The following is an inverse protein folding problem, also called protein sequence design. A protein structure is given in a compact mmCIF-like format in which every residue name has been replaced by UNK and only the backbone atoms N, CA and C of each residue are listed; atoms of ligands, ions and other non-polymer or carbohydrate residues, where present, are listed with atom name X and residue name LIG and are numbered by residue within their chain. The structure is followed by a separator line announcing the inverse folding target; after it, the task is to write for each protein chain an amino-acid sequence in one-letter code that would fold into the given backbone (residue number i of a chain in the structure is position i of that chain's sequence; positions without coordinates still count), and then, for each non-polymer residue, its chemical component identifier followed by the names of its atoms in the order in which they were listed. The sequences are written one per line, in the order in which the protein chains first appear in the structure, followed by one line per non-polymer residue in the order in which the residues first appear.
data_IF_457218810990
#
_entry.id   IF_457218810990
#
_cell.length_a   1.000
_cell.length_b   1.000
_cell.length_c   1.000
_cell.angle_alpha   90.00
_cell.angle_beta   90.00
_cell.angle_gamma   90.00
#
_symmetry.space_group_name_H-M   'P 1'
#
loop_
_entity.id
_entity.type
_entity.pdbx_description
1 polymer ?
#
# COMPACT_ATOMS: atom_id res chain seq x y z
N UNK A 1 18.51 -27.21 -22.50
CA UNK A 1 18.67 -26.47 -22.06
C UNK A 1 17.82 -25.81 -21.11
N UNK A 2 16.99 -26.19 -20.14
CA UNK A 2 15.92 -25.00 -19.34
C UNK A 2 16.69 -24.36 -19.07
N UNK A 3 15.69 -23.07 -18.88
CA UNK A 3 16.29 -21.71 -18.26
C UNK A 3 15.41 -21.84 -16.46
N UNK A 4 16.41 -21.17 -15.90
CA UNK A 4 15.54 -21.88 -14.17
C UNK A 4 14.49 -20.55 -14.09
N UNK A 5 13.35 -21.03 -13.75
CA UNK A 5 11.86 -19.80 -13.37
C UNK A 5 12.35 -19.35 -12.31
N UNK A 6 12.18 -17.66 -12.69
CA UNK A 6 12.45 -16.56 -11.72
C UNK A 6 11.68 -16.42 -11.21
N UNK A 7 10.71 -15.82 -12.07
CA UNK A 7 8.84 -15.03 -11.63
C UNK A 7 8.15 -16.01 -11.61
N UNK A 8 7.23 -15.42 -11.03
CA UNK A 8 5.77 -16.79 -11.03
C UNK A 8 4.81 -16.06 -10.38
N UNK A 9 4.05 -15.69 -11.11
CA UNK A 9 2.53 -15.31 -11.03
C UNK A 9 1.41 -15.99 -10.91
N UNK A 10 1.13 -16.49 -10.04
CA UNK A 10 -0.24 -17.35 -9.94
C UNK A 10 -1.86 -15.86 -9.29
N UNK A 11 -2.91 -16.09 -10.60
CA UNK A 11 -3.98 -15.30 -10.24
C UNK A 11 -5.29 -16.10 -10.17
N UNK A 12 -6.17 -16.50 -9.67
CA UNK A 12 -7.06 -17.56 -9.45
C UNK A 12 -8.26 -17.29 -8.72
N UNK A 13 -9.45 -17.64 -9.46
CA UNK A 13 -10.24 -17.77 -8.52
C UNK A 13 -10.63 -18.51 -7.37
N UNK A 14 -10.16 -19.60 -7.69
CA UNK A 14 -9.89 -20.79 -6.95
C UNK A 14 -8.86 -21.21 -6.36
N UNK A 15 -8.90 -21.98 -5.50
CA UNK A 15 -7.46 -23.25 -5.32
C UNK A 15 -7.12 -23.86 -5.95
N UNK A 16 -6.04 -23.99 -6.84
CA UNK A 16 -5.61 -24.87 -8.10
C UNK A 16 -5.03 -25.79 -7.48
N UNK A 17 -5.83 -26.23 -5.88
CA UNK A 17 -5.47 -27.63 -5.22
C UNK A 17 -4.30 -28.16 -4.65
N UNK A 18 -3.89 -29.65 -4.01
CA UNK A 18 -3.26 -29.94 -3.96
C UNK A 18 -1.95 -30.10 -4.77
N UNK A 19 -2.35 -30.88 -5.86
CA UNK A 19 -1.43 -31.48 -6.66
C UNK A 19 -0.63 -30.51 -7.63
N UNK A 20 -1.24 -29.36 -7.59
CA UNK A 20 -0.40 -27.85 -8.26
C UNK A 20 0.43 -27.94 -7.01
N UNK A 21 -0.08 -27.15 -6.15
CA UNK A 21 0.54 -26.93 -5.25
C UNK A 21 1.59 -27.96 -4.99
N UNK A 22 1.80 -29.17 -4.52
CA UNK A 22 3.23 -30.18 -4.21
C UNK A 22 3.84 -29.38 -5.41
N UNK A 23 3.61 -29.36 -6.70
CA UNK A 23 4.25 -29.02 -7.73
C UNK A 23 4.96 -27.63 -7.62
N UNK A 24 4.68 -26.77 -7.37
CA UNK A 24 5.19 -24.97 -7.18
C UNK A 24 5.82 -25.51 -6.18
N UNK A 25 5.67 -26.36 -4.94
CA UNK A 25 6.58 -26.64 -3.91
C UNK A 25 7.90 -27.62 -4.34
N UNK A 26 7.82 -27.62 -5.81
CA UNK A 26 9.82 -28.02 -5.73
C UNK A 26 10.22 -26.81 -6.75
N UNK A 27 9.27 -25.89 -7.48
CA UNK A 27 10.02 -25.36 -7.68
C UNK A 27 11.03 -24.18 -6.97
N UNK A 28 12.59 -24.01 -7.04
CA UNK A 28 13.73 -23.25 -6.32
C UNK A 28 14.23 -22.23 -7.20
N UNK A 29 14.28 -21.13 -6.28
CA UNK A 29 15.17 -19.89 -6.99
C UNK A 29 15.02 -19.00 -8.04
N UNK A 30 13.14 -18.90 -7.19
CA UNK A 30 12.03 -18.17 -7.44
C UNK A 30 12.46 -16.86 -6.67
N UNK A 31 12.76 -15.36 -7.58
CA UNK A 31 13.08 -14.46 -7.03
C UNK A 31 11.70 -13.37 -7.17
N UNK A 32 10.63 -13.14 -7.73
CA UNK A 32 9.46 -12.70 -7.82
C UNK A 32 8.27 -13.80 -7.62
N UNK A 33 7.22 -13.88 -6.53
CA UNK A 33 6.29 -14.80 -5.84
C UNK A 33 5.41 -13.36 -6.23
N UNK A 34 4.31 -13.82 -7.02
CA UNK A 34 2.82 -13.19 -6.94
C UNK A 34 1.63 -14.25 -6.74
N UNK A 35 0.63 -14.17 -5.73
CA UNK A 35 -0.01 -15.07 -5.67
C UNK A 35 -1.41 -14.25 -5.25
N UNK A 36 -2.42 -14.38 -6.17
CA UNK A 36 -4.00 -13.76 -5.70
C UNK A 36 -4.85 -14.78 -5.85
N UNK A 37 -5.66 -15.34 -4.52
CA UNK A 37 -6.62 -16.18 -4.94
C UNK A 37 -8.33 -14.48 -4.14
N UNK A 38 -9.27 -14.92 -5.02
CA UNK A 38 -10.45 -14.23 -4.82
C UNK A 38 -11.34 -14.83 -3.57
N UNK A 39 -11.18 -16.58 -3.60
CA UNK A 39 -12.42 -16.92 -3.13
C UNK A 39 -12.05 -17.79 -1.33
N UNK A 40 -10.59 -17.74 -1.56
CA UNK A 40 -9.83 -18.91 -0.73
C UNK A 40 -9.20 -18.27 0.75
N UNK A 41 -9.19 -19.30 1.99
CA UNK A 41 -8.63 -19.42 3.37
C UNK A 41 -7.09 -18.88 3.01
N UNK A 42 -6.19 -19.03 3.96
CA UNK A 42 -5.13 -18.07 3.79
C UNK A 42 -3.98 -18.91 3.08
N UNK A 43 -2.86 -17.89 2.58
CA UNK A 43 -2.50 -17.99 1.39
C UNK A 43 -1.64 -19.90 2.04
N UNK A 44 -1.32 -20.44 1.21
CA UNK A 44 -0.42 -22.00 1.23
C UNK A 44 0.87 -21.64 0.84
N UNK A 45 1.15 -20.75 0.26
CA UNK A 45 2.46 -19.92 0.51
C UNK A 45 2.96 -19.91 1.20
N UNK A 46 2.50 -20.04 2.06
CA UNK A 46 3.17 -19.21 4.18
C UNK A 46 3.01 -20.95 4.52
N UNK A 47 3.26 -22.27 3.68
CA UNK A 47 3.33 -23.56 4.04
C UNK A 47 4.48 -23.97 3.34
N UNK A 48 5.83 -23.62 4.13
CA UNK A 48 6.84 -23.91 3.37
C UNK A 48 7.66 -23.62 2.11
N UNK A 49 7.29 -22.63 1.61
CA UNK A 49 7.51 -21.89 0.79
C UNK A 49 8.73 -21.02 1.44
N UNK A 50 8.33 -20.16 2.45
CA UNK A 50 9.86 -19.13 3.22
C UNK A 50 11.04 -20.08 3.45
N UNK A 51 10.41 -21.23 3.30
CA UNK A 51 12.33 -22.35 3.74
C UNK A 51 12.87 -22.49 2.40
N UNK A 52 11.70 -22.74 1.57
CA UNK A 52 12.28 -23.52 -0.07
C UNK A 52 12.95 -22.06 -0.70
N UNK A 53 12.66 -20.97 -0.38
CA UNK A 53 12.74 -19.60 -1.44
C UNK A 53 13.64 -18.43 -0.64
N UNK A 54 13.79 -18.68 0.20
CA UNK A 54 14.41 -18.07 1.40
C UNK A 54 15.77 -17.18 1.25
N UNK A 55 16.67 -18.29 0.21
CA UNK A 55 17.82 -17.51 -0.03
C UNK A 55 17.79 -17.02 -1.90
N UNK A 56 16.64 -16.80 -2.28
CA UNK A 56 16.42 -16.60 -3.92
C UNK A 56 15.24 -15.30 -3.82
N UNK A 57 14.42 -15.14 -2.71
CA UNK A 57 13.01 -14.50 -2.75
C UNK A 57 13.21 -13.02 -2.46
N UNK A 58 13.15 -12.08 -3.42
CA UNK A 58 13.32 -10.62 -3.48
C UNK A 58 11.65 -9.72 -3.05
N UNK A 59 11.00 -10.57 -3.93
CA UNK A 59 9.89 -9.62 -4.30
C UNK A 59 8.72 -10.57 -4.25
N UNK A 60 7.76 -10.45 -3.22
CA UNK A 60 6.73 -11.30 -2.51
C UNK A 60 5.60 -10.43 -2.27
N UNK A 61 4.24 -10.53 -2.96
CA UNK A 61 2.86 -10.50 -3.19
C UNK A 61 1.83 -11.15 -2.93
N UNK A 62 0.50 -11.26 -2.09
CA UNK A 62 0.26 -12.02 -1.21
C UNK A 62 -1.20 -11.05 -1.25
N UNK A 63 -1.66 -11.37 -2.24
CA UNK A 63 -3.28 -10.76 -2.36
C UNK A 63 -4.19 -11.02 -1.02
N UNK A 64 -3.97 -11.89 -0.47
CA UNK A 64 -5.24 -12.35 0.56
C UNK A 64 -4.85 -12.78 1.77
N UNK A 65 -4.46 -12.08 2.51
CA UNK A 65 -3.88 -12.43 4.17
C UNK A 65 -4.70 -12.27 5.29
N UNK A 66 -6.22 -12.13 4.94
CA UNK A 66 -7.15 -12.08 6.00
C UNK A 66 -7.17 -13.71 6.53
N UNK A 67 -7.57 -13.47 7.72
CA UNK A 67 -7.86 -14.58 8.79
C UNK A 67 -6.74 -15.66 9.17
N UNK A 68 -5.17 -14.74 8.96
CA UNK A 68 -3.95 -15.57 8.98
C UNK A 68 -3.57 -14.75 10.22
N UNK A 69 -2.93 -15.51 11.17
CA UNK A 69 -2.79 -14.73 12.86
C UNK A 69 -1.79 -14.09 12.29
N UNK A 70 -1.10 -13.30 12.62
CA UNK A 70 -0.20 -11.97 12.87
C UNK A 70 1.55 -13.00 13.21
N UNK A 71 1.07 -14.29 13.81
CA UNK A 71 2.70 -14.67 14.29
C UNK A 71 3.12 -15.68 13.61
N UNK A 72 2.02 -16.12 12.31
CA UNK A 72 2.43 -16.91 11.04
C UNK A 72 2.81 -16.11 10.36
N UNK A 73 2.31 -15.00 10.08
CA UNK A 73 3.34 -13.85 9.03
C UNK A 73 4.79 -13.73 9.19
N UNK A 74 4.79 -12.90 10.61
CA UNK A 74 5.87 -12.88 11.40
C UNK A 74 7.17 -13.99 10.83
N UNK A 75 6.75 -15.06 11.76
CA UNK A 75 7.30 -16.51 11.61
C UNK A 75 7.65 -16.48 9.91
N UNK A 76 6.89 -16.36 9.28
CA UNK A 76 7.54 -16.19 7.72
C UNK A 76 8.39 -15.47 7.13
N UNK A 77 7.70 -14.44 7.71
CA UNK A 77 9.12 -13.33 7.24
C UNK A 77 10.18 -13.25 7.77
N UNK A 78 10.42 -13.69 8.93
CA UNK A 78 11.79 -13.87 9.48
C UNK A 78 12.86 -14.96 8.87
N UNK A 79 12.00 -15.43 7.62
CA UNK A 79 13.14 -16.43 7.33
C UNK A 79 12.93 -16.34 5.40
N UNK A 80 12.76 -15.00 5.41
CA UNK A 80 13.12 -14.15 4.07
C UNK A 80 13.38 -12.94 4.20
N UNK A 81 14.99 -13.25 4.53
CA UNK A 81 15.98 -12.06 4.44
C UNK A 81 16.12 -11.69 3.59
N UNK A 82 16.12 -12.05 2.66
CA UNK A 82 16.63 -11.06 1.01
C UNK A 82 15.41 -10.63 0.53
N UNK A 83 14.23 -9.67 1.46
CA UNK A 83 13.34 -9.78 0.73
C UNK A 83 13.25 -8.24 0.66
N UNK A 84 12.97 -7.47 -0.66
CA UNK A 84 13.56 -6.11 -1.18
C UNK A 84 12.10 -5.19 -1.05
N UNK A 85 11.05 -6.11 -1.29
CA UNK A 85 9.52 -5.92 -2.43
C UNK A 85 8.52 -6.86 -1.62
N UNK A 86 7.51 -5.99 -0.53
CA UNK A 86 5.98 -7.07 -0.35
C UNK A 86 4.92 -6.04 -0.49
N UNK A 87 4.04 -6.66 -1.35
CA UNK A 87 2.57 -6.77 -1.44
C UNK A 87 1.93 -7.19 -0.46
N UNK A 88 1.53 -6.96 0.85
CA UNK A 88 0.98 -7.46 1.92
C UNK A 88 -0.57 -6.98 2.04
N UNK A 89 -1.54 -7.58 1.39
CA UNK A 89 -2.88 -7.66 1.46
C UNK A 89 -3.72 -8.12 2.39
N UNK A 90 -4.61 -7.82 3.15
CA UNK A 90 -5.64 -8.60 4.16
C UNK A 90 -4.87 -8.83 5.32
N UNK A 91 -3.94 -8.23 5.55
CA UNK A 91 -2.81 -8.51 7.21
C UNK A 91 -3.28 -7.52 7.78
N UNK A 92 -3.67 -7.71 9.20
CA UNK A 92 -3.90 -6.73 10.33
C UNK A 92 -2.67 -5.36 10.37
N UNK A 93 -3.33 -4.25 10.54
CA UNK A 93 -2.72 -3.29 9.88
C UNK A 93 -1.49 -3.36 11.29
N UNK A 94 -1.68 -3.45 12.76
CA UNK A 94 -1.46 -3.28 14.00
C UNK A 94 -0.48 -4.57 13.67
N UNK A 95 -0.04 -5.55 12.57
CA UNK A 95 0.86 -6.52 13.00
C UNK A 95 2.04 -6.19 11.98
N UNK A 96 1.60 -4.81 10.53
CA UNK A 96 2.61 -4.43 9.74
C UNK A 96 4.09 -4.19 10.49
N UNK A 97 3.71 -3.28 10.87
CA UNK A 97 5.57 -3.05 11.73
C UNK A 97 6.31 -3.86 12.31
N UNK A 98 5.57 -4.89 12.94
CA UNK A 98 6.28 -5.94 13.61
C UNK A 98 6.56 -6.73 12.45
N UNK A 99 6.03 -7.43 11.26
CA UNK A 99 6.09 -7.97 9.81
C UNK A 99 7.63 -7.21 9.43
N UNK A 100 7.57 -5.73 9.01
CA UNK A 100 9.06 -5.74 8.32
C UNK A 100 9.69 -5.26 9.17
N UNK A 101 9.83 -5.38 10.56
CA UNK A 101 10.61 -4.99 11.38
C UNK A 101 12.05 -6.59 11.18
N UNK A 102 11.24 -7.57 10.62
CA UNK A 102 11.67 -8.50 10.24
C UNK A 102 12.81 -8.42 9.22
N UNK A 103 11.97 -8.03 8.10
CA UNK A 103 12.38 -7.69 6.63
C UNK A 103 13.47 -6.70 6.58
N UNK A 104 14.97 -6.58 6.71
CA UNK A 104 16.03 -5.84 6.91
C UNK A 104 16.21 -4.94 5.61
N UNK A 105 16.29 -5.83 4.58
CA UNK A 105 17.06 -5.11 3.11
C UNK A 105 15.13 -5.06 2.83
N UNK A 106 13.58 -4.27 2.97
CA UNK A 106 12.69 -3.83 2.30
C UNK A 106 13.32 -2.94 2.04
N UNK A 107 12.70 -1.77 0.99
CA UNK A 107 12.75 -1.14 -0.04
C UNK A 107 11.40 -0.67 -0.20
N UNK A 108 10.71 -1.68 -1.01
CA UNK A 108 9.22 -1.23 -0.90
C UNK A 108 7.98 -1.95 -0.21
N UNK A 109 6.88 -1.33 0.66
CA UNK A 109 5.96 -1.93 1.31
C UNK A 109 4.44 -1.69 0.58
N UNK A 110 3.86 -2.18 -0.06
CA UNK A 110 2.48 -2.19 -0.64
C UNK A 110 1.30 -3.10 0.36
N UNK A 111 0.34 -2.53 1.50
CA UNK A 111 -0.07 -3.08 1.70
C UNK A 111 -1.87 -2.46 2.40
N UNK A 112 -2.45 -2.62 2.66
CA UNK A 112 -3.99 -2.53 3.49
C UNK A 112 -4.05 -1.94 4.76
N UNK A 113 -4.73 -0.77 5.00
CA UNK A 113 -5.18 -0.40 6.25
C UNK A 113 -6.46 -0.68 6.35
N UNK A 114 -6.50 -1.63 7.27
CA UNK A 114 -8.05 -2.27 7.70
C UNK A 114 -8.72 -1.76 8.99
N UNK A 115 -7.97 -0.74 9.38
CA UNK A 115 -8.36 -0.13 10.84
C UNK A 115 -7.65 -0.32 11.87
N UNK A 116 -7.92 -0.46 12.98
CA UNK A 116 -7.72 0.17 14.25
C UNK A 116 -7.28 -1.01 14.89
N UNK A 117 -6.41 -0.86 15.76
CA UNK A 117 -5.43 -1.74 16.77
C UNK A 117 -4.32 -0.85 17.87
N UNK A 118 -3.52 -1.92 18.58
CA UNK A 118 -2.47 -1.49 19.29
C UNK A 118 -1.25 -1.42 18.72
N UNK A 119 -1.01 -0.22 18.01
CA UNK A 119 0.53 -0.14 17.76
C UNK A 119 1.80 0.02 18.46
N UNK A 120 1.95 -1.02 18.70
CA UNK A 120 3.34 -0.99 19.56
C UNK A 120 4.57 -0.80 18.41
N UNK A 121 5.31 -0.10 18.89
CA UNK A 121 6.74 0.51 18.15
C UNK A 121 7.14 -0.95 18.45
N UNK A 122 8.05 -1.46 17.31
CA UNK A 122 8.78 -2.47 17.26
C UNK A 122 9.80 -2.24 18.05
N UNK A 123 10.42 -3.81 18.31
CA UNK A 123 11.87 -3.23 19.59
C UNK A 123 12.73 -3.60 18.14
N UNK A 124 12.82 -3.89 17.02
CA UNK A 124 13.92 -4.09 16.60
C UNK A 124 13.81 -2.77 15.33
N UNK A 125 14.93 -2.34 14.73
CA UNK A 125 14.80 -0.90 13.81
C UNK A 125 14.07 -1.63 12.24
N UNK A 126 12.97 -0.58 12.23
CA UNK A 126 12.21 -0.96 10.79
C UNK A 126 13.29 -0.46 9.83
N UNK A 127 13.14 -0.83 8.57
CA UNK A 127 14.11 -1.59 7.14
C UNK A 127 13.63 0.28 6.93
N UNK A 128 14.37 1.04 5.91
CA UNK A 128 14.47 1.93 5.53
C UNK A 128 13.97 2.09 3.90
N UNK A 129 12.60 2.22 4.22
CA UNK A 129 11.76 2.26 3.38
C UNK A 129 11.78 3.47 2.34
N UNK A 130 12.24 3.34 0.27
CA UNK A 130 11.60 4.01 -0.02
C UNK A 130 10.13 4.10 -1.15
N UNK A 131 9.93 3.14 -0.94
CA UNK A 131 8.51 2.89 -1.46
C UNK A 131 7.34 2.92 -0.82
N UNK A 132 6.46 3.47 -0.36
CA UNK A 132 5.18 3.16 0.34
C UNK A 132 3.98 3.14 -0.39
N UNK A 133 3.24 2.22 -0.66
CA UNK A 133 1.67 2.31 -1.34
C UNK A 133 0.63 1.35 0.16
N UNK A 134 -0.31 2.38 0.31
CA UNK A 134 -0.94 1.77 1.25
C UNK A 134 -2.68 2.30 0.62
N UNK A 135 -3.32 0.96 0.97
CA UNK A 135 -4.78 0.91 0.63
C UNK A 135 -5.42 1.16 1.22
N UNK A 136 -6.46 2.15 1.58
CA UNK A 136 -7.54 2.27 2.89
C UNK A 136 -9.08 1.11 2.31
N UNK A 137 -9.26 -0.11 3.05
CA UNK A 137 -10.96 -0.26 3.06
C UNK A 137 -11.85 0.65 2.94
N UNK A 138 -13.09 0.64 2.28
CA UNK A 138 -14.33 1.17 3.06
C UNK A 138 -14.73 1.05 4.11
N UNK A 139 -14.79 0.65 5.15
CA UNK A 139 -15.26 0.16 6.54
C UNK A 139 -14.51 0.67 8.01
N UNK A 140 -13.72 1.75 7.66
CA UNK A 140 -13.32 2.48 8.64
C UNK A 140 -13.97 3.62 9.42
N UNK A 141 -14.49 2.73 10.23
CA UNK A 141 -15.50 3.25 11.17
C UNK A 141 -15.13 4.40 12.15
N UNK A 142 -14.09 3.75 12.65
CA UNK A 142 -13.09 5.11 13.41
C UNK A 142 -12.34 6.22 13.34
N UNK A 143 -12.38 6.11 11.97
CA UNK A 143 -11.88 7.46 11.05
C UNK A 143 -10.16 7.66 10.80
N UNK A 144 -10.51 8.26 9.68
CA UNK A 144 -8.78 8.20 9.78
C UNK A 144 -7.50 8.93 10.22
N UNK A 145 -8.44 9.52 11.86
CA UNK A 145 -7.10 10.02 12.30
C UNK A 145 -5.98 8.49 12.60
N UNK A 146 -6.10 7.30 13.22
CA UNK A 146 -5.44 6.26 13.45
C UNK A 146 -4.48 5.95 12.04
N UNK A 147 -5.03 5.98 10.63
CA UNK A 147 -4.10 5.86 9.72
C UNK A 147 -2.86 6.79 9.48
N UNK A 148 -2.76 7.79 9.69
CA UNK A 148 -2.21 9.39 9.64
C UNK A 148 -1.05 8.79 10.66
N UNK A 149 -1.31 7.87 12.55
CA UNK A 149 -0.65 8.04 13.40
C UNK A 149 0.36 6.75 12.59
N UNK A 150 -0.32 5.52 12.41
CA UNK A 150 0.04 4.27 11.96
C UNK A 150 1.13 4.37 10.49
N UNK A 151 0.66 4.96 9.60
CA UNK A 151 2.07 5.58 8.46
C UNK A 151 3.03 6.23 9.70
N UNK A 152 3.18 7.08 10.08
CA UNK A 152 4.35 7.93 10.87
C UNK A 152 5.22 6.57 11.38
N UNK A 153 4.59 5.49 11.99
CA UNK A 153 5.16 4.46 12.67
C UNK A 153 5.95 3.52 11.42
N UNK A 154 5.31 3.82 10.47
CA UNK A 154 6.33 3.00 9.55
C UNK A 154 7.44 3.22 8.73
N UNK A 155 7.58 4.84 8.89
CA UNK A 155 8.03 5.73 8.37
C UNK A 155 9.14 6.26 9.40
N UNK A 156 10.18 5.67 10.04
CA UNK A 156 10.84 6.56 11.00
C UNK A 156 12.29 6.68 10.85
N UNK A 157 12.57 6.45 9.80
CA UNK A 157 13.98 7.03 9.19
C UNK A 157 13.55 8.04 8.44
N UNK A 158 14.63 9.06 8.31
CA UNK A 158 14.46 10.59 7.55
C UNK A 158 15.34 10.29 5.98
N UNK A 159 14.37 10.94 5.19
CA UNK A 159 15.08 10.68 3.78
C UNK A 159 15.58 9.80 2.98
N UNK A 160 14.79 8.76 3.52
CA UNK A 160 14.75 7.74 3.07
C UNK A 160 12.75 7.41 1.53
N UNK A 161 12.65 8.09 1.95
CA UNK A 161 11.14 7.60 0.70
C UNK A 161 11.62 8.40 -0.21
N UNK A 162 10.81 8.30 -1.39
CA UNK A 162 11.15 8.52 -2.71
C UNK A 162 9.67 8.46 -3.09
N UNK A 163 9.27 7.54 -2.64
CA UNK A 163 7.57 7.46 -3.68
C UNK A 163 6.27 6.88 -2.02
N UNK A 164 5.48 8.19 -2.30
CA UNK A 164 4.62 7.78 -1.27
C UNK A 164 3.01 7.79 -2.01
N UNK A 165 2.06 6.19 -1.37
CA UNK A 165 0.85 6.40 -2.79
C UNK A 165 -0.12 5.85 -1.72
N UNK A 166 -1.29 6.66 -1.45
CA UNK A 166 -2.40 6.50 -0.87
C UNK A 166 -3.45 6.27 -1.72
N UNK A 167 -3.89 4.99 -1.64
CA UNK A 167 -5.35 4.43 -2.46
C UNK A 167 -5.89 4.65 -1.57
N UNK A 168 -6.60 5.77 -1.49
CA UNK A 168 -7.85 5.84 -0.61
C UNK A 168 -9.28 5.55 -1.08
N UNK A 169 -10.58 4.68 -0.59
CA UNK A 169 -11.46 4.09 -0.97
C UNK A 169 -12.45 5.18 -0.12
N UNK A 170 -13.20 5.75 -0.55
CA UNK A 170 -14.25 6.46 0.36
C UNK A 170 -15.72 6.02 -0.32
N UNK A 171 -16.32 5.58 0.63
CA UNK A 171 -17.47 4.79 0.46
C UNK A 171 -18.11 6.25 1.53
N UNK A 172 -18.17 6.56 2.01
CA UNK A 172 -18.41 7.85 3.34
C UNK A 172 -18.18 8.79 3.57
N UNK A 173 -17.61 9.13 2.35
CA UNK A 173 -17.40 10.98 1.95
C UNK A 173 -15.58 11.11 2.26
N UNK A 174 -15.30 12.22 1.26
CA UNK A 174 -14.15 12.75 0.94
C UNK A 174 -12.72 12.18 1.92
N UNK A 175 -11.80 11.09 1.69
CA UNK A 175 -10.63 11.36 3.15
C UNK A 175 -9.79 13.03 2.85
N UNK A 176 -10.05 13.75 3.55
CA UNK A 176 -8.97 14.76 3.63
C UNK A 176 -7.64 14.86 4.55
N UNK A 177 -6.75 15.02 3.72
CA UNK A 177 -5.14 14.52 4.25
C UNK A 177 -5.01 16.01 5.57
N UNK A 178 -4.57 15.50 6.64
CA UNK A 178 -4.23 17.03 7.98
C UNK A 178 -3.09 17.29 7.39
N UNK A 179 -2.75 18.53 7.10
CA UNK A 179 -1.71 19.81 6.99
C UNK A 179 -0.74 19.34 7.92
N UNK A 180 -1.22 18.56 9.19
CA UNK A 180 0.24 18.16 10.52
C UNK A 180 0.55 17.08 9.77
N UNK A 181 0.11 16.38 8.88
CA UNK A 181 0.63 14.96 8.67
C UNK A 181 1.59 15.33 7.41
N UNK A 182 1.05 16.42 6.70
CA UNK A 182 1.80 16.48 5.55
C UNK A 182 3.11 17.59 5.91
N UNK A 183 3.50 18.14 6.67
CA UNK A 183 4.48 19.08 7.23
C UNK A 183 5.19 18.30 7.89
N UNK A 184 4.80 16.85 8.65
CA UNK A 184 5.43 15.84 9.37
C UNK A 184 6.43 14.95 7.79
N UNK A 185 5.88 14.94 6.90
CA UNK A 185 6.16 13.76 5.62
C UNK A 185 7.67 14.46 5.52
N UNK A 186 6.99 16.16 4.64
CA UNK A 186 7.79 16.61 3.70
C UNK A 186 8.89 17.11 5.11
N UNK A 187 8.65 17.24 6.41
CA UNK A 187 10.01 17.98 7.18
C UNK A 187 11.02 16.64 7.36
N UNK A 188 10.93 15.31 7.08
CA UNK A 188 11.33 13.58 7.04
C UNK A 188 11.77 13.76 5.76
N UNK A 189 11.01 14.14 4.70
CA UNK A 189 11.36 12.68 3.49
C UNK A 189 11.16 14.33 2.31
N UNK A 190 11.26 15.15 2.41
CA UNK A 190 10.82 16.38 1.27
C UNK A 190 12.33 16.27 0.82
N UNK A 191 13.54 16.15 0.77
CA UNK A 191 14.54 16.25 0.19
C UNK A 191 14.67 14.99 -0.63
N UNK A 192 14.04 13.82 -0.64
CA UNK A 192 14.40 12.74 -0.86
C UNK A 192 12.86 12.50 -1.42
N UNK A 193 11.84 12.92 -1.54
CA UNK A 193 10.43 12.65 -2.19
C UNK A 193 10.07 13.21 -3.38
N UNK A 194 10.07 11.94 -4.01
CA UNK A 194 10.05 12.43 -5.89
C UNK A 194 8.79 12.41 -6.20
N UNK A 195 7.68 10.87 -5.97
CA UNK A 195 6.33 11.02 -6.56
C UNK A 195 5.15 11.13 -4.83
N UNK A 196 4.43 11.30 -5.41
CA UNK A 196 3.65 11.79 -4.27
C UNK A 196 1.92 11.63 -4.98
N UNK A 197 1.17 10.76 -4.52
CA UNK A 197 0.15 10.34 -5.41
C UNK A 197 -0.68 9.80 -4.08
N UNK A 198 -1.94 10.70 -3.91
CA UNK A 198 -3.34 10.51 -2.94
C UNK A 198 -4.32 10.25 -3.55
N UNK A 199 -4.45 10.08 -4.82
CA UNK A 199 -6.00 9.89 -5.94
C UNK A 199 -7.01 10.75 -5.51
N UNK A 200 -8.03 10.23 -4.48
CA UNK A 200 -9.31 10.60 -4.52
C UNK A 200 -9.09 11.67 -2.96
N UNK A 201 -7.87 11.27 -2.25
CA UNK A 201 -7.99 11.88 -0.77
C UNK A 201 -7.69 13.11 -1.26
N UNK A 202 -8.09 14.48 -0.27
CA UNK A 202 -8.12 15.71 -0.98
C UNK A 202 -6.56 16.64 0.38
N UNK A 203 -6.56 17.23 -1.11
CA UNK A 203 -5.54 18.03 -0.26
C UNK A 203 -5.72 19.85 -0.09
N UNK A 204 -5.62 20.51 0.32
CA UNK A 204 -5.79 22.26 0.28
C UNK A 204 -5.17 22.45 -0.59
N UNK A 205 -5.46 23.86 -1.28
CA UNK A 205 -3.89 24.23 -2.09
C UNK A 205 -3.02 25.18 -1.55
N UNK A 206 -3.05 25.26 -0.02
CA UNK A 206 -2.07 26.06 0.78
C UNK A 206 -0.88 24.74 0.90
N UNK A 207 -1.93 23.60 0.93
CA UNK A 207 -0.65 22.31 1.17
C UNK A 207 -0.11 21.71 -0.06
N UNK A 208 -0.94 22.01 -1.41
CA UNK A 208 -0.18 21.74 -2.62
C UNK A 208 0.85 22.44 -2.46
N UNK A 209 0.69 24.04 -2.68
CA UNK A 209 1.94 24.89 -2.65
C UNK A 209 2.96 24.83 -1.70
N UNK A 210 2.73 24.43 -0.25
CA UNK A 210 3.87 24.22 0.60
C UNK A 210 4.86 22.30 0.08
N UNK A 211 3.81 21.61 -0.27
CA UNK A 211 4.64 20.90 -0.79
C UNK A 211 5.83 20.88 -2.34
N UNK A 212 5.13 21.56 -2.85
CA UNK A 212 6.36 21.79 -4.30
C UNK A 212 7.23 22.90 -3.87
N UNK A 213 6.80 23.54 -2.92
CA UNK A 213 8.18 24.49 -2.14
C UNK A 213 9.31 24.41 -0.87
N UNK A 214 8.34 22.95 -0.47
CA UNK A 214 9.59 22.15 0.36
C UNK A 214 10.30 21.12 0.18
N UNK A 215 9.69 20.40 -1.19
CA UNK A 215 10.09 18.92 -1.87
C UNK A 215 11.20 19.66 -3.07
N UNK A 216 12.68 19.65 -2.98
CA UNK A 216 13.18 19.96 -4.25
C UNK A 216 13.50 19.19 -5.67
N UNK A 217 12.91 17.76 -4.79
CA UNK A 217 12.96 16.69 -5.62
C UNK A 217 11.23 16.09 -6.54
N UNK A 218 10.56 16.65 -6.02
CA UNK A 218 9.19 16.40 -6.18
C UNK A 218 8.89 16.29 -7.72
N UNK A 219 8.81 15.26 -8.53
CA UNK A 219 8.76 15.34 -10.06
C UNK A 219 7.24 14.74 -9.99
N UNK A 220 6.12 13.94 -9.48
CA UNK A 220 5.18 13.82 -9.60
C UNK A 220 4.17 14.16 -8.47
N UNK A 221 3.56 14.80 -8.84
CA UNK A 221 2.42 15.33 -7.80
C UNK A 221 0.67 15.11 -8.14
N UNK A 222 -0.02 13.55 -7.47
CA UNK A 222 -1.41 13.21 -7.58
C UNK A 222 -1.74 13.78 -6.44
N UNK A 223 -3.00 14.46 -6.86
CA UNK A 223 -3.79 14.30 -5.66
C UNK A 223 -5.14 15.19 -5.91
N UNK A 224 -6.23 15.05 -5.26
CA UNK A 224 -7.83 15.86 -4.98
C UNK A 224 -7.55 16.84 -4.51
N UNK A 225 -8.08 18.38 -5.16
CA UNK A 225 -8.08 19.86 -4.48
C UNK A 225 -10.11 19.83 -4.57
N UNK A 226 -10.30 20.84 -3.46
CA UNK A 226 -11.69 20.99 -3.17
C UNK A 226 -11.62 22.71 -3.88
N UNK A 227 -11.95 22.83 -5.28
CA UNK A 227 -12.01 23.86 -6.07
C UNK A 227 -13.43 24.37 -5.48
N UNK A 228 -13.32 25.89 -4.87
CA UNK A 228 -14.45 26.33 -4.50
C UNK A 228 -15.14 27.26 -5.86
N UNK A 229 -14.43 27.01 -7.32
CA UNK A 229 -14.97 28.08 -8.05
C UNK A 229 -15.59 27.35 -9.15
N UNK A 230 -15.95 26.25 -8.98
CA UNK A 230 -16.68 24.96 -9.49
C UNK A 230 -18.23 25.32 -9.05
N UNK A 231 -18.33 26.42 -9.09
CA UNK A 231 -20.43 26.59 -9.40
C UNK A 231 -20.69 26.17 -10.50
N UNK A 232 -20.65 25.18 -10.75
CA UNK A 232 -21.83 24.69 -11.53
C UNK A 232 -22.57 25.70 -12.04
N UNK A 233 -22.44 26.31 -12.94
CA UNK A 233 -23.58 27.61 -13.46
C UNK A 233 -24.99 26.56 -14.82
N UNK A 234 -25.43 26.26 -13.66
CA UNK A 234 -26.66 25.89 -14.36
C UNK A 234 -27.40 26.71 -14.85
N UNK A 235 -27.17 27.56 -15.05
CA UNK A 235 -28.25 28.68 -15.91
C UNK A 235 -28.23 28.68 -17.95
N UNK A 236 -26.82 28.27 -18.27
CA UNK A 236 -26.97 27.52 -19.46
C UNK A 236 -27.95 26.91 -20.47
N UNK A 237 -28.70 26.29 -19.52
CA UNK A 237 -30.37 25.91 -20.68
C UNK A 237 -31.49 26.44 -20.41
N UNK A 238 -31.44 28.18 -20.88
CA UNK A 238 -32.88 28.49 -21.71
C UNK A 238 -33.09 27.91 -22.73
N UNK A 239 -34.07 27.28 -22.73
CA UNK A 239 -34.03 26.99 -23.86
C UNK A 239 -35.26 27.82 -24.60
N UNK A 240 -34.79 28.19 -26.21
CA UNK A 240 -35.22 29.44 -26.66
C UNK A 240 -36.53 29.25 -27.52
N UNK A 241 -37.36 28.78 -26.94
CA UNK A 241 -38.57 28.35 -26.97
C UNK A 241 -39.74 29.55 -28.26
N UNK A 242 -39.03 29.67 -29.34
CA UNK A 242 -39.96 30.62 -30.17
C UNK A 242 -41.29 29.74 -30.18
N UNK A 243 -42.31 30.50 -30.07
CA UNK A 243 -43.98 30.04 -30.33
C UNK A 243 -44.40 29.72 -31.85
N UNK A 244 -44.50 28.77 -32.02
CA UNK A 244 -44.83 28.61 -33.71
C UNK A 244 -46.56 28.61 -33.03
N UNK A 245 -47.53 29.96 -34.00
CA UNK A 245 -48.61 29.95 -33.81
C UNK A 245 -49.36 29.28 -34.74
N UNK A 246 -50.45 28.62 -34.77
CA UNK A 246 -51.21 28.03 -35.22
C UNK A 246 -52.59 29.00 -36.48
#
# INVERSE_FOLDING_TARGET
MTLPLRELTIRTQYDPGERVWARLNTIQGIRRLSVWSLEWGPPRVLQGWADLLSSSLTHLELGRCAGVPATILTSVFMKLPLLQELCLKGAPSAAIPAIIACLPNLIALDTEYLGSGNYRPPLTPLPRLQRLTVQTGSVDIDGPQKLWTWMRILLPHQQTLKSFTLNAFAVHGQITIPRPFIVNLTGRHGKSLQDFAVGVAQLTLETVSYMCSTCPQLATLECSVASPDVVCDSRSYREDKSPVNW
#
